data_IF_169775387073
#
_entry.id   IF_169775387073
#
_cell.length_a   1.000
_cell.length_b   1.000
_cell.length_c   1.000
_cell.angle_alpha   90.00
_cell.angle_beta   90.00
_cell.angle_gamma   90.00
#
_symmetry.space_group_name_H-M   'P 1'
#
loop_
_entity.id
_entity.type
_entity.pdbx_description
1 polymer ?
#
# COMPACT_ATOMS: atom_id res chain seq x y z
N UNK A 1 -14.65 17.31 -19.29
CA UNK A 1 -15.27 16.63 -19.01
C UNK A 1 -14.16 16.00 -17.99
N UNK A 2 -12.70 14.97 -18.84
CA UNK A 2 -11.69 14.18 -18.19
C UNK A 2 -11.12 14.69 -17.28
N UNK A 3 -10.83 15.81 -17.02
CA UNK A 3 -10.14 16.52 -16.25
C UNK A 3 -10.91 16.76 -14.60
N UNK A 4 -11.93 16.84 -14.89
CA UNK A 4 -12.70 16.96 -13.63
C UNK A 4 -13.03 15.70 -13.00
N UNK A 5 -13.37 14.94 -13.91
CA UNK A 5 -13.31 12.86 -12.95
C UNK A 5 -12.07 12.85 -12.81
N UNK A 6 -10.85 12.91 -13.19
CA UNK A 6 -9.42 13.03 -12.64
C UNK A 6 -9.37 13.68 -11.32
N UNK A 7 -9.59 15.08 -10.95
CA UNK A 7 -9.64 15.52 -9.74
C UNK A 7 -10.27 15.03 -8.88
N UNK A 8 -11.50 14.61 -9.23
CA UNK A 8 -12.43 14.05 -8.25
C UNK A 8 -12.11 12.78 -7.62
N UNK A 9 -11.65 12.55 -8.78
CA UNK A 9 -10.82 10.31 -8.79
C UNK A 9 -9.82 10.69 -7.61
N UNK A 10 -8.53 11.49 -8.13
CA UNK A 10 -7.51 11.92 -7.05
C UNK A 10 -8.06 12.49 -5.72
N UNK A 11 -8.90 13.01 -5.76
CA UNK A 11 -9.43 13.77 -3.98
C UNK A 11 -10.20 12.96 -3.59
N UNK A 12 -11.08 12.12 -4.11
CA UNK A 12 -11.88 10.79 -3.59
C UNK A 12 -10.64 10.10 -2.51
N UNK A 13 -9.73 9.52 -3.99
CA UNK A 13 -8.70 8.25 -3.58
C UNK A 13 -7.69 9.00 -1.93
N UNK A 14 -7.13 10.01 -1.86
CA UNK A 14 -6.96 10.95 -1.06
C UNK A 14 -7.29 10.84 0.68
N UNK A 15 -8.58 11.51 -0.07
CA UNK A 15 -9.76 12.04 1.34
C UNK A 15 -9.91 10.66 1.86
N UNK A 16 -10.04 9.41 1.08
CA UNK A 16 -10.74 8.43 1.33
C UNK A 16 -9.54 7.30 2.08
N UNK A 17 -8.13 7.31 1.86
CA UNK A 17 -6.69 6.92 1.79
C UNK A 17 -6.24 7.54 3.69
N UNK A 18 -6.69 9.14 3.83
CA UNK A 18 -6.46 10.14 4.68
C UNK A 18 -7.62 9.67 5.93
N UNK A 19 -8.45 9.15 5.48
CA UNK A 19 -9.60 8.33 7.05
C UNK A 19 -9.07 7.42 7.29
N UNK A 20 -9.01 6.65 6.57
CA UNK A 20 -8.30 5.10 6.32
C UNK A 20 -6.64 5.15 7.25
N UNK A 21 -6.17 6.20 6.97
CA UNK A 21 -4.57 6.20 8.05
C UNK A 21 -5.27 6.60 9.28
N UNK A 22 -6.30 7.56 9.57
CA UNK A 22 -6.95 8.01 10.97
C UNK A 22 -7.11 6.99 11.15
N UNK A 23 -8.14 6.39 11.09
CA UNK A 23 -8.96 4.90 11.80
C UNK A 23 -7.96 4.10 11.85
N UNK A 24 -7.11 3.54 11.33
CA UNK A 24 -5.89 2.73 11.40
C UNK A 24 -4.79 3.09 12.67
N UNK A 25 -4.39 4.07 12.65
CA UNK A 25 -4.02 4.43 13.71
C UNK A 25 -4.77 4.59 15.41
N UNK A 26 -5.89 4.80 15.12
CA UNK A 26 -7.00 5.23 16.13
C UNK A 26 -6.92 3.34 16.22
N UNK A 27 -7.56 2.41 15.80
CA UNK A 27 -6.92 1.20 16.04
C UNK A 27 -5.74 0.73 16.54
N UNK A 28 -4.53 1.19 16.08
CA UNK A 28 -2.93 0.72 16.72
C UNK A 28 -3.58 1.25 18.25
N UNK A 29 -3.57 2.51 18.70
CA UNK A 29 -3.41 3.01 19.75
C UNK A 29 -4.44 2.15 21.09
N UNK A 30 -5.54 1.19 20.35
CA UNK A 30 -6.17 0.49 21.27
C UNK A 30 -5.48 -0.99 21.69
N UNK A 31 -4.94 -1.16 20.69
CA UNK A 31 -3.58 -2.15 21.40
C UNK A 31 -2.60 -2.05 22.23
N UNK A 32 -2.75 -2.44 23.31
CA UNK A 32 -1.48 -3.07 24.18
C UNK A 32 -0.51 -3.41 23.63
N UNK A 33 0.39 -3.76 24.08
CA UNK A 33 1.53 -3.92 23.58
C UNK A 33 1.68 -4.30 22.39
N UNK A 34 1.43 -3.86 21.11
CA UNK A 34 1.29 -3.95 19.79
C UNK A 34 1.12 -1.93 18.94
N UNK A 35 2.30 -1.98 19.12
CA UNK A 35 2.63 -0.68 17.99
C UNK A 35 4.02 -0.38 17.59
N UNK A 36 4.43 0.78 17.02
CA UNK A 36 5.60 0.80 16.06
C UNK A 36 7.01 0.91 16.66
N UNK A 37 6.79 1.41 18.21
CA UNK A 37 7.70 1.28 19.26
C UNK A 37 8.04 0.17 19.71
N UNK A 38 6.83 -0.88 20.02
CA UNK A 38 6.85 -2.26 20.97
C UNK A 38 6.19 -3.10 20.24
N UNK A 39 6.71 -3.85 19.52
CA UNK A 39 6.14 -5.12 18.77
C UNK A 39 5.90 -6.65 19.29
N UNK A 40 6.22 -6.77 21.07
CA UNK A 40 6.19 -8.08 21.64
C UNK A 40 5.01 -8.40 21.62
N UNK A 41 3.40 -7.85 21.95
CA UNK A 41 2.16 -8.30 21.89
C UNK A 41 1.76 -8.35 20.74
N UNK A 42 2.29 -8.32 19.54
CA UNK A 42 1.26 -7.90 18.18
C UNK A 42 1.54 -10.03 17.79
N UNK A 43 1.95 -10.61 18.18
CA UNK A 43 1.59 -12.28 18.03
C UNK A 43 1.67 -12.83 19.16
N UNK A 44 1.41 -12.20 20.18
CA UNK A 44 1.06 -12.96 21.33
C UNK A 44 0.06 -13.82 21.67
N UNK A 45 0.05 -15.13 21.49
CA UNK A 45 -0.74 -15.83 21.91
C UNK A 45 -1.78 -16.43 20.58
N UNK A 46 -1.00 -16.31 19.63
CA UNK A 46 -1.49 -16.65 18.49
C UNK A 46 -1.18 -18.41 18.57
N UNK A 47 -1.62 -19.13 18.16
CA UNK A 47 -2.67 -19.07 17.03
C UNK A 47 -4.12 -18.54 17.33
N UNK A 48 -4.40 -18.58 18.84
CA UNK A 48 -5.53 -18.55 19.68
C UNK A 48 -6.08 -17.11 20.43
N UNK A 49 -5.58 -16.05 19.19
CA UNK A 49 -5.63 -14.40 19.48
C UNK A 49 -7.21 -14.33 19.85
N UNK A 50 -7.61 -13.15 20.90
CA UNK A 50 -9.11 -12.90 21.14
C UNK A 50 -9.13 -11.61 20.16
N UNK A 51 -9.90 -11.49 19.58
CA UNK A 51 -10.26 -10.46 18.48
C UNK A 51 -10.90 -9.22 19.31
N UNK A 52 -10.17 -8.40 19.15
CA UNK A 52 -10.45 -7.07 19.30
C UNK A 52 -11.40 -6.49 18.35
N UNK A 53 -13.08 -5.92 18.97
CA UNK A 53 -14.01 -5.57 17.68
C UNK A 53 -13.17 -4.12 16.68
N UNK A 54 -12.34 -3.64 17.57
CA UNK A 54 -11.52 -2.36 16.67
C UNK A 54 -10.62 -2.95 15.51
N UNK A 55 -9.68 -3.66 15.83
CA UNK A 55 -8.91 -4.31 14.71
C UNK A 55 -9.98 -5.17 13.70
N UNK A 56 -10.49 -6.16 13.96
CA UNK A 56 -11.98 -6.62 13.33
C UNK A 56 -12.66 -5.44 12.06
N UNK A 57 -13.25 -4.29 12.91
CA UNK A 57 -13.56 -3.28 12.07
C UNK A 57 -12.96 -2.48 10.94
N UNK A 58 -11.40 -2.48 11.70
CA UNK A 58 -10.72 -1.96 10.34
C UNK A 58 -10.10 -2.72 9.23
N UNK A 59 -10.16 -3.94 9.99
CA UNK A 59 -9.55 -4.85 8.90
C UNK A 59 -10.66 -4.94 7.86
N UNK A 60 -11.80 -5.20 8.01
CA UNK A 60 -13.26 -5.40 7.03
C UNK A 60 -13.38 -3.55 6.22
N UNK A 61 -12.84 -2.67 6.83
CA UNK A 61 -12.84 -1.37 6.01
C UNK A 61 -11.76 -1.10 5.32
N UNK A 62 -10.29 -2.10 5.43
CA UNK A 62 -9.17 -1.52 4.54
C UNK A 62 -9.59 -2.71 3.24
N UNK A 63 -10.25 -3.88 3.57
CA UNK A 63 -10.51 -4.79 2.73
C UNK A 63 -11.69 -4.81 1.62
N UNK A 64 -12.33 -3.87 2.47
CA UNK A 64 -13.41 -3.03 1.46
C UNK A 64 -13.27 -1.92 0.48
N UNK A 65 -11.93 -1.26 0.73
CA UNK A 65 -11.22 -0.16 0.27
C UNK A 65 -10.74 -0.30 -0.82
N UNK A 66 -9.74 -1.74 -0.44
CA UNK A 66 -8.89 -2.36 -1.61
C UNK A 66 -9.81 -2.89 -2.50
N UNK A 67 -10.61 -3.57 -1.95
CA UNK A 67 -12.10 -4.40 -3.01
C UNK A 67 -12.23 -3.26 -4.06
N UNK A 68 -12.68 -1.90 -3.13
CA UNK A 68 -13.29 -1.19 -3.93
C UNK A 68 -12.46 -0.63 -5.25
N UNK A 69 -11.31 -0.30 -5.09
CA UNK A 69 -10.02 -0.13 -6.00
C UNK A 69 -9.52 -1.24 -7.25
N UNK A 70 -9.83 -1.96 -6.44
CA UNK A 70 -9.00 -3.29 -7.67
C UNK A 70 -10.73 -3.53 -8.68
N UNK A 71 -11.82 -3.38 -8.05
CA UNK A 71 -13.27 -3.47 -8.67
C UNK A 71 -13.34 -2.72 -9.47
N UNK A 72 -13.55 -1.36 -9.62
CA UNK A 72 -13.21 -0.22 -9.89
C UNK A 72 -12.73 -0.29 -11.91
N UNK A 73 -11.37 -0.38 -11.50
CA UNK A 73 -10.24 -1.21 -12.67
C UNK A 73 -11.05 -1.71 -13.35
N UNK A 74 -10.96 -3.13 -12.96
CA UNK A 74 -11.67 -4.62 -13.29
C UNK A 74 -13.28 -4.31 -14.32
N UNK A 75 -14.19 -3.37 -13.90
CA UNK A 75 -15.20 -3.03 -14.42
C UNK A 75 -15.54 -1.66 -15.18
N UNK A 76 -13.84 -1.52 -15.26
CA UNK A 76 -13.52 -0.47 -16.87
C UNK A 76 -14.06 1.05 -16.20
N UNK A 77 -14.42 1.26 -14.73
CA UNK A 77 -14.99 2.31 -13.99
C UNK A 77 -13.82 3.47 -14.12
N UNK A 78 -13.66 4.58 -13.97
CA UNK A 78 -12.84 5.79 -13.79
C UNK A 78 -11.50 5.27 -14.38
N UNK A 79 -10.02 6.24 -14.10
CA UNK A 79 -8.80 6.13 -14.34
C UNK A 79 -8.06 4.34 -14.03
N UNK A 80 -7.72 3.80 -15.44
CA UNK A 80 -6.85 2.47 -15.69
C UNK A 80 -5.87 2.65 -14.76
N UNK A 81 -5.91 1.61 -14.08
CA UNK A 81 -4.30 1.79 -13.29
C UNK A 81 -3.12 0.70 -13.96
N UNK A 82 -2.25 0.61 -13.59
CA UNK A 82 -1.15 -0.10 -14.00
C UNK A 82 -1.31 -1.37 -13.94
N UNK A 83 -1.02 -2.21 -14.60
CA UNK A 83 -1.09 -3.60 -14.52
C UNK A 83 0.20 -4.34 -12.69
N UNK A 84 0.86 -3.78 -13.03
CA UNK A 84 1.84 -3.53 -11.77
C UNK A 84 0.87 -3.25 -10.37
N UNK A 85 0.08 -2.24 -10.21
CA UNK A 85 -0.96 -1.89 -9.38
C UNK A 85 -2.24 -2.60 -9.54
N UNK A 86 -2.68 -3.36 -10.14
CA UNK A 86 -3.50 -4.83 -10.30
C UNK A 86 -3.29 -5.65 -9.47
N UNK A 87 -2.03 -6.41 -9.86
CA UNK A 87 -1.19 -7.28 -9.47
C UNK A 87 -0.68 -6.91 -7.57
N UNK A 88 -0.86 -5.46 -7.41
CA UNK A 88 -0.43 -4.87 -6.08
C UNK A 88 -1.86 -5.33 -5.30
N UNK A 89 -2.81 -4.76 -5.79
CA UNK A 89 -4.53 -4.95 -5.45
C UNK A 89 -4.75 -6.84 -4.56
N UNK A 90 -4.01 -7.18 -5.91
CA UNK A 90 -4.70 -8.88 -5.72
C UNK A 90 -3.90 -9.62 -4.78
N UNK A 91 -2.42 -9.27 -4.63
CA UNK A 91 -1.79 -9.61 -3.45
C UNK A 91 -2.22 -8.93 -1.91
N UNK A 92 -2.04 -7.81 -2.40
CA UNK A 92 -2.93 -7.17 -1.02
C UNK A 92 -3.79 -7.69 -0.46
N UNK A 93 -5.01 -7.76 -1.43
CA UNK A 93 -6.11 -8.32 -0.93
C UNK A 93 -6.07 -9.67 -0.07
N UNK A 94 -5.46 -10.31 -1.02
CA UNK A 94 -4.93 -12.04 -0.84
C UNK A 94 -4.56 -12.01 0.78
N UNK A 95 -3.27 -11.29 0.92
CA UNK A 95 -2.19 -11.01 2.05
C UNK A 95 -3.66 -10.92 3.21
N UNK A 96 -4.35 -9.68 3.31
CA UNK A 96 -5.35 -9.08 4.13
C UNK A 96 -6.38 -10.35 4.01
N UNK A 97 -7.11 -11.47 3.30
CA UNK A 97 -7.89 -12.25 3.52
C UNK A 97 -7.01 -13.35 4.54
N UNK A 98 -6.19 -14.07 4.11
CA UNK A 98 -4.89 -14.67 4.56
C UNK A 98 -4.55 -15.22 5.77
N UNK A 99 -4.34 -13.54 6.08
CA UNK A 99 -3.95 -12.84 7.56
C UNK A 99 -5.39 -13.17 8.31
N UNK A 100 -6.81 -12.13 7.78
CA UNK A 100 -7.49 -12.89 9.07
C UNK A 100 -8.06 -13.97 9.20
N UNK A 101 -8.01 -14.97 8.11
CA UNK A 101 -8.43 -16.18 8.32
C UNK A 101 -7.15 -17.03 9.20
N UNK A 102 -6.19 -16.35 9.52
CA UNK A 102 -4.64 -17.31 10.22
C UNK A 102 -4.18 -16.34 11.45
N UNK A 103 -5.06 -15.56 11.89
CA UNK A 103 -4.79 -14.90 13.39
C UNK A 103 -3.92 -14.01 13.12
N UNK A 104 -3.64 -13.19 12.17
CA UNK A 104 -2.33 -12.62 12.08
C UNK A 104 -2.86 -11.02 12.05
N UNK A 105 -3.80 -10.74 12.11
CA UNK A 105 -4.61 -9.14 12.45
C UNK A 105 -4.04 -8.39 12.90
N UNK A 106 -3.55 -8.32 14.40
CA UNK A 106 -2.88 -7.60 15.20
C UNK A 106 -1.24 -6.98 14.60
N UNK A 107 -0.70 -7.89 13.98
CA UNK A 107 0.88 -7.64 13.02
C UNK A 107 0.09 -6.98 11.56
N UNK A 108 -1.16 -7.20 11.06
CA UNK A 108 -1.77 -6.77 10.09
C UNK A 108 -1.77 -5.05 9.98
N UNK A 109 -2.34 -5.01 10.82
CA UNK A 109 -2.88 -4.00 11.45
C UNK A 109 -1.91 -2.91 11.25
N UNK A 110 -0.38 -3.31 12.25
CA UNK A 110 0.73 -2.76 12.25
C UNK A 110 1.49 -2.19 10.71
N UNK A 111 0.57 -3.53 9.98
CA UNK A 111 1.74 -3.77 9.00
C UNK A 111 0.61 -2.15 7.64
N UNK A 112 -0.56 -2.56 8.05
CA UNK A 112 -1.55 -1.40 6.96
C UNK A 112 -1.20 0.26 7.53
N UNK A 113 -1.24 0.32 9.09
CA UNK A 113 -0.69 1.44 9.30
C UNK A 113 0.60 1.90 8.85
N UNK A 114 1.31 1.34 8.63
CA UNK A 114 3.25 1.63 8.23
C UNK A 114 2.60 1.88 6.74
N UNK A 115 2.29 0.93 5.65
CA UNK A 115 2.29 1.01 4.63
C UNK A 115 0.98 2.26 4.00
N UNK A 116 0.29 2.43 4.86
CA UNK A 116 -0.71 3.51 4.55
C UNK A 116 -0.34 5.14 4.42
N UNK A 117 0.56 5.19 5.18
CA UNK A 117 0.79 6.65 5.59
C UNK A 117 1.28 7.32 4.22
N UNK A 118 2.04 6.53 3.17
CA UNK A 118 2.25 7.46 2.11
C UNK A 118 1.39 7.82 1.12
N UNK A 119 0.37 6.85 1.15
CA UNK A 119 -0.43 6.68 -0.20
C UNK A 119 -1.46 8.15 0.11
N UNK A 120 -1.39 9.34 1.00
CA UNK A 120 -2.60 10.17 0.53
C UNK A 120 -1.36 11.34 0.15
N UNK A 121 -0.18 11.11 0.67
CA UNK A 121 1.10 12.44 0.09
C UNK A 121 1.27 11.78 -1.55
N UNK A 122 1.08 10.81 -1.78
CA UNK A 122 1.14 10.12 -3.29
C UNK A 122 -0.03 10.98 -4.25
N UNK A 123 -1.24 10.79 -3.73
CA UNK A 123 -2.57 11.09 -4.33
C UNK A 123 -2.64 12.69 -4.35
N UNK A 124 -2.08 13.77 -3.82
CA UNK A 124 -2.17 14.98 -3.12
C UNK A 124 -0.70 14.93 -4.28
N UNK A 125 -0.28 14.70 -4.39
CA UNK A 125 0.87 15.18 -5.28
C UNK A 125 0.35 15.06 -6.89
N UNK A 126 -0.41 13.97 -7.16
CA UNK A 126 -1.19 13.82 -8.36
C UNK A 126 -2.24 14.86 -9.12
N UNK A 127 -2.88 15.14 -7.59
CA UNK A 127 -3.70 16.18 -7.89
C UNK A 127 -3.63 17.42 -7.69
N UNK A 128 -2.01 17.76 -7.48
CA UNK A 128 -1.29 18.97 -7.31
C UNK A 128 -0.56 18.77 -8.99
N UNK A 129 -0.22 18.29 -9.78
CA UNK A 129 0.16 18.22 -10.78
C UNK A 129 -1.12 18.07 -12.07
N UNK A 130 -2.70 17.54 -11.09
CA UNK A 130 -3.71 17.58 -12.28
C UNK A 130 -4.38 19.06 -12.15
N UNK A 131 -3.94 19.88 -10.94
CA UNK A 131 -4.30 21.35 -10.93
C UNK A 131 -3.23 22.11 -11.88
N UNK A 132 -2.29 21.44 -12.43
CA UNK A 132 -0.89 22.47 -12.58
C UNK A 132 -0.12 23.58 -11.97
N UNK A 133 -0.12 22.82 -10.52
CA UNK A 133 0.58 23.48 -9.44
C UNK A 133 2.01 23.06 -9.42
N UNK A 134 3.20 23.45 -10.30
CA UNK A 134 4.19 22.69 -10.44
C UNK A 134 4.85 22.84 -9.21
N UNK A 135 4.65 23.99 -8.32
CA UNK A 135 5.56 23.77 -6.71
C UNK A 135 5.14 23.18 -5.73
N UNK A 136 3.84 22.93 -5.71
CA UNK A 136 2.87 21.98 -4.90
C UNK A 136 3.23 20.44 -5.45
N UNK A 137 3.24 20.34 -6.46
CA UNK A 137 3.54 18.96 -7.31
C UNK A 137 5.12 18.31 -6.64
N UNK A 138 6.05 19.14 -6.71
CA UNK A 138 7.24 18.62 -6.19
C UNK A 138 7.99 19.16 -4.99
N UNK A 139 7.43 19.97 -4.19
CA UNK A 139 7.01 19.01 -2.71
C UNK A 139 6.35 18.59 -2.16
N UNK A 140 5.47 17.93 -2.44
CA UNK A 140 4.42 16.78 -2.41
C UNK A 140 4.96 15.62 -2.73
N UNK A 141 5.58 15.14 -3.77
CA UNK A 141 6.12 14.46 -4.26
C UNK A 141 7.43 14.04 -4.08
N UNK A 142 8.56 15.42 -3.35
CA UNK A 142 9.87 15.06 -2.55
C UNK A 142 9.12 14.40 -1.28
N UNK A 143 8.13 15.03 -0.23
CA UNK A 143 7.21 14.62 0.84
C UNK A 143 7.06 13.04 0.42
N UNK A 144 6.43 13.11 -0.03
CA UNK A 144 5.69 11.25 -0.29
C UNK A 144 7.19 10.50 -0.34
N UNK A 145 7.92 10.62 -1.13
CA UNK A 145 9.21 10.07 -1.32
C UNK A 145 10.02 9.85 0.28
N UNK A 146 9.93 10.60 0.84
CA UNK A 146 10.61 10.74 2.51
C UNK A 146 9.78 10.38 3.14
N UNK A 147 8.60 10.02 3.32
CA UNK A 147 7.65 9.36 4.17
C UNK A 147 7.67 7.45 3.81
N UNK A 148 7.54 7.44 2.60
CA UNK A 148 7.67 6.16 1.69
C UNK A 148 9.12 5.69 1.95
N UNK A 149 10.19 6.05 1.80
CA UNK A 149 11.03 5.73 3.01
C UNK A 149 11.42 5.21 3.67
N UNK A 150 10.77 6.19 4.82
CA UNK A 150 11.03 6.16 6.18
C UNK A 150 9.90 4.62 6.94
N UNK A 151 8.70 4.82 6.50
CA UNK A 151 7.67 3.81 7.17
C UNK A 151 7.86 2.59 5.98
N UNK A 152 8.26 2.38 4.72
CA UNK A 152 8.29 1.11 4.01
C UNK A 152 9.22 0.55 3.82
N UNK A 153 10.86 1.51 3.52
CA UNK A 153 11.92 0.55 3.57
C UNK A 153 12.77 1.12 4.93
N UNK A 154 12.37 1.58 5.97
CA UNK A 154 13.39 1.82 7.07
C UNK A 154 12.49 0.84 7.92
N UNK A 155 11.55 1.48 8.27
CA UNK A 155 10.48 1.01 9.47
C UNK A 155 9.52 -0.31 8.89
N UNK A 156 9.15 -0.52 8.20
CA UNK A 156 8.41 -1.80 7.94
C UNK A 156 9.64 -3.03 8.14
N UNK A 157 10.55 -3.31 7.03
CA UNK A 157 11.81 -4.50 7.57
C UNK A 157 11.97 -4.25 9.22
N UNK A 158 12.04 -3.01 9.67
CA UNK A 158 12.85 -3.24 11.06
C UNK A 158 11.92 -3.89 12.32
N UNK A 159 10.63 -3.32 12.48
CA UNK A 159 9.67 -3.75 13.40
C UNK A 159 8.84 -4.92 12.22
N UNK A 160 8.66 -5.16 11.88
CA UNK A 160 7.44 -5.82 10.90
C UNK A 160 8.10 -7.10 10.99
N UNK A 161 9.18 -7.28 9.89
CA UNK A 161 10.12 -8.45 9.87
C UNK A 161 10.79 -9.16 10.99
N UNK A 162 11.17 -7.89 11.90
CA UNK A 162 12.03 -8.63 12.88
C UNK A 162 10.36 -9.33 14.14
N UNK A 163 9.57 -8.50 13.76
CA UNK A 163 8.30 -9.56 14.92
C UNK A 163 7.95 -10.37 14.22
N UNK A 164 7.57 -10.84 12.76
CA UNK A 164 7.28 -12.05 12.50
C UNK A 164 8.46 -12.93 12.91
N UNK A 165 9.78 -12.70 12.59
CA UNK A 165 10.88 -14.03 12.76
C UNK A 165 10.82 -14.09 14.42
N UNK A 166 11.16 -12.83 15.19
CA UNK A 166 11.70 -13.04 16.04
C UNK A 166 10.54 -13.53 17.77
N UNK A 167 9.56 -12.54 17.79
CA UNK A 167 8.19 -12.71 18.71
C UNK A 167 7.61 -13.85 18.27
N UNK A 168 7.57 -14.57 17.69
CA UNK A 168 6.75 -15.87 17.83
C UNK A 168 7.60 -17.19 18.16
N UNK A 169 9.25 -16.76 18.31
CA UNK A 169 9.84 -17.92 18.83
C UNK A 169 10.02 -17.85 20.07
N UNK A 170 9.99 -16.85 20.57
CA UNK A 170 10.07 -16.22 21.98
C UNK A 170 8.60 -16.81 22.84
N UNK A 171 7.38 -15.94 22.06
CA UNK A 171 6.17 -16.05 22.97
C UNK A 171 5.28 -17.36 22.73
N UNK A 172 6.06 -17.74 21.21
CA UNK A 172 4.82 -19.32 20.84
C UNK A 172 5.89 -20.56 21.03
N UNK A 173 5.89 -21.13 22.20
CA UNK A 173 6.52 -21.78 22.70
C UNK A 173 6.40 -23.42 21.83
N UNK A 174 5.39 -23.81 20.85
CA UNK A 174 5.47 -24.65 20.56
C UNK A 174 4.59 -24.36 18.85
N UNK A 175 5.33 -23.27 18.08
CA UNK A 175 5.20 -22.85 16.55
C UNK A 175 5.60 -24.36 15.68
N UNK A 176 7.04 -24.70 16.26
CA UNK A 176 7.73 -25.61 15.47
C UNK A 176 7.41 -26.92 15.84
N UNK A 177 6.35 -27.51 17.10
CA UNK A 177 6.25 -28.28 17.16
C UNK A 177 5.07 -29.03 16.41
N UNK A 178 4.21 -28.05 15.88
CA UNK A 178 2.69 -28.60 15.18
C UNK A 178 3.06 -28.22 13.93
N UNK A 179 2.79 -29.40 12.88
CA UNK A 179 3.82 -29.18 11.55
C UNK A 179 2.42 -27.79 10.53
N UNK A 180 1.41 -28.04 10.78
CA UNK A 180 0.62 -27.16 10.39
C UNK A 180 0.75 -25.62 11.29
N UNK A 181 0.95 -25.50 11.84
CA UNK A 181 1.19 -24.16 12.30
C UNK A 181 2.39 -23.46 11.58
N UNK A 182 3.68 -24.09 11.70
CA UNK A 182 5.39 -24.04 11.24
C UNK A 182 4.37 -23.76 9.75
N UNK A 183 3.82 -24.54 9.01
CA UNK A 183 3.48 -24.12 7.30
C UNK A 183 2.72 -22.36 7.41
N UNK A 184 2.01 -22.25 8.29
CA UNK A 184 1.46 -20.87 7.69
C UNK A 184 2.29 -20.22 8.47
N UNK A 185 3.05 -20.20 9.85
CA UNK A 185 4.08 -18.79 9.64
C UNK A 185 5.01 -19.01 8.42
N UNK A 186 5.55 -19.93 8.15
CA UNK A 186 6.31 -20.06 6.56
C UNK A 186 5.54 -19.11 5.75
N UNK A 187 4.61 -19.72 5.55
CA UNK A 187 3.42 -19.38 4.08
C UNK A 187 3.35 -17.60 4.47
N UNK A 188 2.93 -16.82 5.59
CA UNK A 188 2.98 -15.78 6.46
C UNK A 188 4.19 -14.97 6.37
N UNK A 189 5.37 -15.65 6.28
CA UNK A 189 6.64 -14.86 5.96
C UNK A 189 7.09 -14.92 4.76
N UNK A 190 7.14 -15.66 3.73
CA UNK A 190 6.67 -15.46 2.54
C UNK A 190 6.15 -14.74 1.85
N UNK A 191 4.59 -14.37 2.22
CA UNK A 191 4.10 -13.08 1.35
C UNK A 191 4.66 -11.87 2.25
N UNK A 192 5.16 -11.85 3.11
CA UNK A 192 5.80 -10.35 3.57
C UNK A 192 7.30 -10.46 3.15
N UNK A 193 7.91 -11.09 2.60
CA UNK A 193 9.17 -11.02 2.07
C UNK A 193 8.70 -10.85 0.25
N UNK A 194 7.70 -11.07 -0.19
CA UNK A 194 6.97 -10.48 -1.13
C UNK A 194 6.67 -9.30 -1.51
N UNK A 195 5.59 -8.87 -0.27
CA UNK A 195 5.54 -7.34 0.46
C UNK A 195 6.52 -6.40 0.08
N UNK A 196 7.70 -6.91 1.02
CA UNK A 196 9.01 -6.19 0.85
C UNK A 196 9.30 -5.96 -0.04
N UNK A 197 9.37 -6.96 -0.93
CA UNK A 197 10.14 -6.74 -2.23
C UNK A 197 9.51 -5.91 -3.27
N UNK A 198 8.03 -6.06 -3.12
CA UNK A 198 7.22 -4.73 -3.88
C UNK A 198 7.66 -3.63 -3.09
N UNK A 199 7.41 -3.62 -2.18
CA UNK A 199 8.06 -1.86 -1.54
C UNK A 199 9.69 -1.68 -2.10
N UNK A 200 10.66 -2.23 -2.39
CA UNK A 200 11.91 -2.04 -2.47
C UNK A 200 12.11 -1.59 -4.13
N UNK A 201 11.07 -2.37 -4.96
CA UNK A 201 10.77 -2.06 -6.40
C UNK A 201 10.21 -0.52 -6.51
N UNK A 202 9.31 -0.49 -5.41
CA UNK A 202 8.89 0.99 -5.54
C UNK A 202 9.44 2.44 -5.76
N UNK A 203 10.14 1.67 -4.64
CA UNK A 203 11.33 3.05 -4.38
C UNK A 203 12.28 2.97 -5.05
N UNK A 204 13.03 1.94 -5.41
CA UNK A 204 14.01 2.46 -6.67
C UNK A 204 12.98 2.70 -7.82
N UNK A 205 11.96 2.82 -8.01
CA UNK A 205 11.18 3.70 -9.18
C UNK A 205 11.04 5.06 -8.69
N UNK A 206 11.02 5.41 -7.33
CA UNK A 206 10.87 6.64 -6.90
C UNK A 206 12.25 7.39 -6.81
N UNK A 207 12.93 6.80 -6.69
CA UNK A 207 14.94 7.39 -6.46
C UNK A 207 15.21 7.97 -7.73
N UNK A 208 14.78 6.88 -8.91
CA UNK A 208 15.23 7.38 -10.00
C UNK A 208 14.46 8.47 -11.09
N UNK A 209 12.71 8.53 -10.40
CA UNK A 209 12.22 9.72 -10.67
C UNK A 209 12.60 11.02 -10.31
N UNK A 210 13.33 10.86 -8.68
CA UNK A 210 14.34 11.96 -8.07
C UNK A 210 15.19 12.15 -8.91
N UNK A 211 16.02 11.59 -9.25
CA UNK A 211 17.40 11.51 -9.97
C UNK A 211 17.49 12.53 -11.34
N UNK A 212 16.56 11.95 -11.93
CA UNK A 212 15.91 12.91 -12.95
C UNK A 212 15.47 14.48 -12.95
N UNK A 213 14.83 14.66 -11.55
CA UNK A 213 14.23 15.97 -11.51
C UNK A 213 15.53 16.83 -10.97
N UNK A 214 16.16 16.48 -10.29
CA UNK A 214 17.36 16.96 -9.47
C UNK A 214 18.71 17.14 -10.93
N UNK A 215 18.33 16.15 -11.56
CA UNK A 215 19.68 16.19 -13.14
C UNK A 215 19.31 17.56 -13.99
N UNK A 216 18.17 17.96 -13.59
CA UNK A 216 17.38 19.52 -14.12
C UNK A 216 17.03 18.97 -15.91
N UNK A 217 15.84 18.09 -15.50
CA UNK A 217 15.23 17.64 -16.67
C UNK A 217 13.64 17.51 -16.32
N UNK A 218 13.04 19.16 -15.89
CA UNK A 218 11.57 19.01 -15.75
C UNK A 218 11.00 19.00 -17.37
N UNK A 219 11.80 19.45 -18.52
CA UNK A 219 11.66 18.75 -19.57
C UNK A 219 11.56 17.47 -20.27
N UNK A 220 12.43 16.49 -19.89
CA UNK A 220 12.31 15.04 -20.15
C UNK A 220 11.18 14.33 -18.69
N UNK A 221 10.78 14.69 -17.71
CA UNK A 221 10.07 14.03 -17.20
C UNK A 221 8.88 14.31 -17.87
N UNK A 222 8.90 15.58 -18.17
CA UNK A 222 7.29 16.18 -18.65
C UNK A 222 6.99 15.63 -19.99
N UNK A 223 8.37 15.25 -20.67
CA UNK A 223 8.21 14.85 -22.09
C UNK A 223 8.13 13.11 -22.09
N UNK A 224 8.37 12.63 -21.09
CA UNK A 224 8.39 10.89 -20.96
C UNK A 224 7.09 10.68 -20.45
N UNK A 225 6.43 11.45 -18.92
CA UNK A 225 4.70 11.24 -18.59
C UNK A 225 4.22 11.73 -20.09
N UNK A 226 4.21 13.03 -20.52
CA UNK A 226 3.29 13.39 -21.94
C UNK A 226 3.25 12.06 -22.75
N UNK A 227 4.45 11.67 -23.07
CA UNK A 227 4.62 10.72 -23.78
C UNK A 227 4.13 9.32 -23.52
N UNK A 228 3.70 9.07 -22.39
CA UNK A 228 3.34 7.72 -21.50
C UNK A 228 1.93 8.24 -21.74
N UNK A 229 1.21 9.09 -21.18
CA UNK A 229 -0.20 9.68 -21.41
C UNK A 229 -0.53 9.48 -22.49
N UNK A 230 0.06 10.18 -23.58
CA UNK A 230 -0.64 10.13 -25.11
C UNK A 230 -0.38 8.65 -25.68
N UNK A 231 0.61 7.78 -25.34
CA UNK A 231 0.63 6.48 -25.85
C UNK A 231 -0.49 5.73 -25.25
N UNK A 232 -0.53 5.92 -24.35
CA UNK A 232 -2.26 5.21 -23.01
C UNK A 232 -3.49 5.93 -23.88
N UNK A 233 -4.23 7.06 -23.87
CA UNK A 233 -4.54 8.36 -24.95
C UNK A 233 -4.86 7.27 -26.33
N UNK A 234 -4.24 7.25 -26.93
CA UNK A 234 -3.77 7.01 -28.42
C UNK A 234 -4.50 5.23 -28.55
N UNK A 235 -3.72 4.12 -27.58
CA UNK A 235 -4.39 3.21 -27.18
C UNK A 235 -5.72 2.95 -26.81
N UNK A 236 -6.59 3.70 -26.34
CA UNK A 236 -7.74 3.67 -25.38
C UNK A 236 -8.38 4.08 -27.03
N UNK A 237 -8.75 5.06 -27.74
CA UNK A 237 -8.67 5.57 -28.74
C UNK A 237 -9.03 4.72 -29.78
N UNK A 238 -7.85 3.53 -30.08
CA UNK A 238 -7.75 2.70 -31.18
C UNK A 238 -8.75 1.31 -30.76
N UNK A 239 -8.90 1.02 -29.54
CA UNK A 239 -9.36 0.30 -28.60
C UNK A 239 -10.70 0.43 -28.66
N UNK A 240 -11.09 1.77 -28.69
CA UNK A 240 -12.84 1.91 -28.65
C UNK A 240 -12.74 2.11 -30.33
N UNK A 241 -12.44 2.45 -31.28
CA UNK A 241 -12.57 2.89 -32.62
C UNK A 241 -12.19 1.07 -33.42
N UNK A 242 -12.40 0.35 -33.19
CA UNK A 242 -11.61 -0.69 -33.53
C UNK A 242 -10.93 -1.19 -34.67
N UNK A 243 -9.74 -0.23 -35.18
CA UNK A 243 -8.84 -0.03 -35.72
C UNK A 243 -7.42 -0.97 -35.31
N UNK A 244 -7.99 -2.26 -34.76
CA UNK A 244 -6.91 -3.18 -34.72
C UNK A 244 -7.17 -4.36 -35.99
N UNK A 245 -6.61 -3.83 -37.40
CA UNK A 245 -6.53 -5.20 -38.11
C UNK A 245 -5.25 -5.14 -38.43
#
# INVERSE_FOLDING_TARGET
MIMMDKVEEEAYTTLGGALLLVCGWQALLLLDECNVLQTRGCVRGWPLLPMDIWVVRYYNLELGWYMHLMLKHSLGLGLQDTRSMDLHHVSTVGLIVFSYFMNFQTLGLLIFTLLNVSSPVLHASKLANTLDWPQAKVALFAAFAGVFALTRVLLFPYMVVRAAMMEPYKNVVRITQIPIFLGIWIMFLVLLLVLAAMQAWWFLAIVKILRHVSAGSEKGLQAEVLKRDFSREVRNVAAKTGAGA
#
